data_IF_387228064938
#
_entry.id   IF_387228064938
#
_cell.length_a   1.000
_cell.length_b   1.000
_cell.length_c   1.000
_cell.angle_alpha   90.00
_cell.angle_beta   90.00
_cell.angle_gamma   90.00
#
_symmetry.space_group_name_H-M   'P 1'
#
loop_
_entity.id
_entity.type
_entity.pdbx_description
1 polymer ?
#
# COMPACT_ATOMS: atom_id res chain seq x y z
N UNK A 1 3.45 3.29 -14.67
CA UNK A 1 4.13 2.24 -13.14
C UNK A 1 4.75 0.55 -13.85
N UNK A 2 5.61 0.36 -13.31
CA UNK A 2 6.43 -0.09 -13.66
C UNK A 2 6.18 -1.49 -12.64
N UNK A 3 6.54 -3.02 -12.89
CA UNK A 3 6.26 -3.91 -11.32
C UNK A 3 6.99 -3.69 -10.31
N UNK A 4 8.36 -3.36 -10.89
CA UNK A 4 9.14 -3.24 -9.59
C UNK A 4 8.47 -2.31 -9.04
N UNK A 5 8.19 -0.93 -9.59
CA UNK A 5 7.55 0.15 -8.53
C UNK A 5 6.43 -0.23 -7.75
N UNK A 6 6.03 -0.71 -8.53
CA UNK A 6 4.31 -1.62 -7.65
C UNK A 6 4.86 -2.08 -6.29
N UNK A 7 5.54 -2.96 -6.35
CA UNK A 7 6.06 -4.27 -5.53
C UNK A 7 6.64 -3.39 -4.28
N UNK A 8 7.63 -2.67 -4.86
CA UNK A 8 8.43 -1.34 -3.36
C UNK A 8 7.13 -0.73 -3.13
N UNK A 9 6.21 0.17 -3.69
CA UNK A 9 5.14 0.68 -3.07
C UNK A 9 4.39 0.23 -2.23
N UNK A 10 3.72 -1.16 -2.28
CA UNK A 10 3.37 -2.28 -1.82
C UNK A 10 3.99 -2.56 -0.30
N UNK A 11 4.99 -3.10 -0.82
CA UNK A 11 6.02 -3.36 0.98
C UNK A 11 6.05 -2.22 1.50
N UNK A 12 5.97 -1.09 1.43
CA UNK A 12 6.23 0.17 2.18
C UNK A 12 4.82 0.27 2.64
N UNK A 13 3.50 0.03 1.93
CA UNK A 13 2.75 0.30 2.73
C UNK A 13 2.52 -0.80 3.83
N UNK A 14 2.84 -1.96 3.39
CA UNK A 14 3.22 -3.27 5.00
C UNK A 14 3.69 -2.87 5.32
N UNK A 15 4.81 -2.33 5.34
CA UNK A 15 6.46 -1.99 6.50
C UNK A 15 5.37 -1.51 7.31
N UNK A 16 4.93 0.31 6.82
CA UNK A 16 3.96 1.02 7.48
C UNK A 16 2.63 0.68 8.39
N UNK A 17 2.12 -0.60 8.27
CA UNK A 17 1.01 -0.85 8.34
C UNK A 17 -0.36 -0.51 7.86
N UNK A 18 -0.12 -0.18 6.39
CA UNK A 18 -1.37 0.78 5.61
C UNK A 18 -2.12 -0.06 5.70
N UNK A 19 -1.92 -0.99 4.96
CA UNK A 19 -1.83 -2.49 4.26
C UNK A 19 -1.17 -3.69 4.85
N UNK A 20 -2.18 -5.29 4.92
CA UNK A 20 -1.47 -6.56 4.96
C UNK A 20 -2.00 -6.91 3.69
N UNK A 21 -0.91 -7.75 2.99
CA UNK A 21 -0.99 -8.56 1.89
C UNK A 21 -1.16 -10.67 2.14
N UNK A 22 -2.29 -11.21 1.76
CA UNK A 22 -2.28 -12.08 2.02
C UNK A 22 -2.32 -12.59 0.56
N UNK A 23 -1.46 -13.23 0.01
CA UNK A 23 -0.97 -13.73 -1.27
C UNK A 23 -1.32 -12.67 -2.30
N UNK A 24 -2.38 -13.01 -2.87
CA UNK A 24 -3.12 -12.05 -3.93
C UNK A 24 -4.19 -10.95 -2.90
N UNK A 25 -4.11 -11.40 -1.98
CA UNK A 25 -5.31 -10.10 -1.35
C UNK A 25 -4.94 -8.80 -0.54
N UNK A 26 -5.09 -8.43 -0.79
CA UNK A 26 -4.60 -6.95 -0.14
C UNK A 26 -5.87 -6.61 0.99
N UNK A 27 -5.59 -6.65 2.14
CA UNK A 27 -6.17 -5.86 2.99
C UNK A 27 -5.84 -4.36 3.58
N UNK A 28 -6.56 -3.33 3.81
CA UNK A 28 -6.74 -2.05 4.11
C UNK A 28 -6.52 -2.29 5.40
N UNK A 29 -5.53 -1.88 6.20
CA UNK A 29 -5.72 -1.81 8.23
C UNK A 29 -6.00 -0.13 7.99
N UNK A 30 -5.27 0.83 7.51
CA UNK A 30 -5.55 2.62 7.62
C UNK A 30 -5.72 2.95 6.87
N UNK A 31 -7.41 3.24 6.41
CA UNK A 31 -8.00 3.24 5.22
C UNK A 31 -7.60 4.80 5.02
N UNK A 32 -7.40 5.92 5.90
CA UNK A 32 -7.96 7.71 6.09
C UNK A 32 -6.13 7.89 5.56
N UNK A 33 -5.12 6.92 6.20
CA UNK A 33 -3.86 7.45 6.26
C UNK A 33 -3.43 7.13 4.42
N UNK A 34 -4.31 5.73 4.14
CA UNK A 34 -4.14 5.84 2.61
C UNK A 34 -5.02 6.73 1.31
N UNK A 35 -5.79 7.20 2.09
CA UNK A 35 -6.71 8.36 1.18
C UNK A 35 -5.61 9.45 1.51
N UNK A 36 -4.99 9.59 2.46
CA UNK A 36 -4.06 11.39 2.67
C UNK A 36 -3.25 10.59 1.57
N UNK A 37 -2.29 9.76 1.84
CA UNK A 37 -1.10 9.25 1.08
C UNK A 37 -1.85 9.72 -1.28
N UNK A 38 -3.15 8.83 -1.06
CA UNK A 38 -3.99 8.97 -2.83
C UNK A 38 -3.71 10.16 -2.75
N UNK A 39 -3.78 11.46 -2.10
CA UNK A 39 -4.24 12.95 -2.72
C UNK A 39 -2.70 13.72 -2.65
N UNK A 40 -1.54 13.38 -2.13
CA UNK A 40 -0.48 13.85 -2.27
C UNK A 40 0.78 13.62 -3.60
N UNK A 41 -0.38 12.33 -4.21
CA UNK A 41 0.22 11.64 -5.65
C UNK A 41 0.82 12.12 -6.76
#
# INVERSE_FOLDING_TARGET
>A
MTTSNAIRTLSNFVNERVITIDGRKIKIIDEDRLRKISRIG
#
